data_IF_766935824510
#
_entry.id   IF_766935824510
#
_cell.length_a   1.000
_cell.length_b   1.000
_cell.length_c   1.000
_cell.angle_alpha   90.00
_cell.angle_beta   90.00
_cell.angle_gamma   90.00
#
_symmetry.space_group_name_H-M   'P 1'
#
loop_
_entity.id
_entity.type
_entity.pdbx_description
1 polymer ?
#
# COMPACT_ATOMS: atom_id res chain seq x y z
N UNK A 1 -4.79 -3.58 -48.37
CA UNK A 1 -4.25 -3.54 -47.21
C UNK A 1 -4.98 -3.38 -45.99
N UNK A 2 -5.45 -4.59 -45.47
CA UNK A 2 -6.73 -4.43 -44.25
C UNK A 2 -6.19 -4.77 -42.97
N UNK A 3 -6.32 -3.42 -42.23
CA UNK A 3 -5.49 -3.32 -40.66
C UNK A 3 -6.64 -3.80 -39.95
N UNK A 4 -6.65 -5.77 -39.86
CA UNK A 4 -7.42 -5.91 -38.76
C UNK A 4 -6.65 -6.24 -37.38
N UNK A 5 -6.22 -5.38 -36.72
CA UNK A 5 -5.81 -5.28 -35.18
C UNK A 5 -6.86 -5.01 -34.28
N UNK A 6 -8.04 -5.23 -34.11
CA UNK A 6 -9.13 -4.77 -33.10
C UNK A 6 -8.71 -5.72 -32.21
N UNK A 7 -7.77 -5.91 -31.43
CA UNK A 7 -7.76 -6.67 -30.07
C UNK A 7 -8.62 -5.86 -28.95
N UNK A 8 -9.73 -6.71 -28.49
CA UNK A 8 -10.26 -5.41 -27.30
C UNK A 8 -9.26 -6.70 -26.14
N UNK A 9 -8.14 -5.47 -26.18
CA UNK A 9 -7.38 -6.02 -24.78
C UNK A 9 -7.69 -5.01 -23.76
N UNK A 10 -8.84 -5.66 -23.05
CA UNK A 10 -9.25 -5.17 -21.82
C UNK A 10 -8.09 -4.85 -21.02
N UNK A 11 -8.16 -3.78 -20.48
CA UNK A 11 -6.63 -3.41 -19.23
C UNK A 11 -6.90 -4.35 -18.44
N UNK A 12 -6.03 -4.93 -17.72
CA UNK A 12 -5.72 -5.87 -16.42
C UNK A 12 -5.46 -5.05 -15.60
N UNK A 13 -6.72 -5.16 -14.63
CA UNK A 13 -6.69 -4.77 -13.56
C UNK A 13 -5.44 -4.72 -12.96
N UNK A 14 -4.51 -3.78 -11.94
CA UNK A 14 -3.56 -3.63 -11.30
C UNK A 14 -3.72 -3.30 -9.97
N UNK A 15 -4.67 -3.57 -9.49
CA UNK A 15 -5.17 -3.25 -8.17
C UNK A 15 -6.26 -3.97 -7.78
N UNK A 16 -6.09 -5.34 -6.62
CA UNK A 16 -6.88 -5.81 -6.07
C UNK A 16 -8.40 -4.69 -5.79
N UNK A 17 -9.41 -5.40 -5.41
CA UNK A 17 -10.68 -4.85 -5.13
C UNK A 17 -10.62 -4.34 -3.27
N UNK A 18 -11.41 -3.99 -2.54
CA UNK A 18 -11.70 -3.77 -1.12
C UNK A 18 -12.27 -4.72 -0.55
N UNK A 19 -12.95 -6.11 -0.93
CA UNK A 19 -13.25 -7.28 -0.52
C UNK A 19 -12.05 -8.14 -0.38
N UNK A 20 -11.34 -8.11 -1.62
CA UNK A 20 -9.82 -9.21 -1.89
C UNK A 20 -9.23 -8.95 -0.82
N UNK A 21 -8.97 -7.08 -0.74
CA UNK A 21 -7.85 -6.92 0.55
C UNK A 21 -8.34 -7.43 2.04
N UNK A 22 -9.35 -7.46 2.13
CA UNK A 22 -9.70 -7.88 3.42
C UNK A 22 -9.52 -9.48 3.88
N UNK A 23 -9.90 -10.12 2.93
CA UNK A 23 -9.57 -11.71 2.12
C UNK A 23 -8.09 -11.98 2.94
N UNK A 24 -7.49 -11.17 2.12
CA UNK A 24 -5.58 -11.06 2.17
C UNK A 24 -5.54 -10.61 3.83
N UNK A 25 -5.70 -9.72 4.39
CA UNK A 25 -5.21 -9.05 6.08
C UNK A 25 -5.69 -10.34 6.35
N UNK A 26 -7.41 -11.01 6.59
CA UNK A 26 -7.04 -11.95 7.45
C UNK A 26 -7.11 -12.98 7.47
N UNK A 27 -6.18 -13.78 5.89
CA UNK A 27 -5.42 -14.77 5.91
C UNK A 27 -4.00 -14.19 6.55
N UNK A 28 -3.26 -13.39 6.23
CA UNK A 28 -2.04 -12.86 6.99
C UNK A 28 -2.05 -12.95 8.64
N UNK A 29 -3.02 -13.02 9.00
CA UNK A 29 -3.45 -12.86 10.63
C UNK A 29 -3.18 -11.38 11.07
N UNK A 30 -3.17 -10.50 10.50
CA UNK A 30 -3.44 -8.90 10.69
C UNK A 30 -1.90 -8.64 10.46
N UNK A 31 -0.47 -9.68 10.04
CA UNK A 31 0.51 -9.07 9.98
C UNK A 31 1.14 -8.76 8.57
N UNK A 32 2.08 -8.19 8.46
CA UNK A 32 2.74 -8.41 7.31
C UNK A 32 4.13 -9.48 7.37
N UNK A 33 3.08 -10.12 5.82
CA UNK A 33 4.27 -11.28 5.61
C UNK A 33 5.19 -11.34 5.33
N UNK A 34 6.21 -9.76 5.08
CA UNK A 34 7.59 -9.67 4.53
C UNK A 34 8.26 -9.63 5.87
N UNK A 35 7.46 -8.49 6.69
CA UNK A 35 8.58 -8.04 8.28
C UNK A 35 7.88 -8.60 9.66
N UNK A 36 6.58 -9.18 9.44
CA UNK A 36 5.75 -9.93 10.48
C UNK A 36 5.41 -8.94 12.08
N UNK A 37 5.38 -7.81 11.21
CA UNK A 37 4.50 -6.28 11.61
C UNK A 37 3.69 -6.57 12.09
N UNK A 38 2.48 -6.44 13.04
CA UNK A 38 0.38 -5.80 13.36
C UNK A 38 0.62 -4.54 12.05
N UNK A 39 -0.19 -4.56 12.08
CA UNK A 39 -0.85 -4.09 10.80
C UNK A 39 -2.39 -3.33 11.03
N UNK A 40 -2.77 -2.75 10.97
CA UNK A 40 -4.28 -2.66 10.99
C UNK A 40 -5.04 -2.21 9.42
N UNK A 41 -5.91 -2.96 9.02
CA UNK A 41 -6.69 -3.09 7.61
C UNK A 41 -6.51 -1.85 6.95
N UNK A 42 -6.50 -0.52 7.38
CA UNK A 42 -6.17 0.88 7.38
C UNK A 42 -5.09 1.29 6.64
N UNK A 43 -3.93 0.58 7.02
CA UNK A 43 -2.27 0.82 6.74
C UNK A 43 -1.91 0.03 6.10
N UNK A 44 -2.38 -1.46 6.08
CA UNK A 44 -2.15 -2.28 4.74
C UNK A 44 -2.56 -1.76 3.25
N UNK A 45 -1.37 -2.21 2.51
CA UNK A 45 -1.12 -2.91 1.59
C UNK A 45 -1.25 -3.93 0.39
N UNK A 46 -1.61 -4.01 -0.61
CA UNK A 46 -1.41 -4.94 -1.24
C UNK A 46 -0.31 -5.46 -2.22
N UNK A 47 0.78 -5.86 -1.71
CA UNK A 47 1.74 -6.08 -2.83
C UNK A 47 2.24 -7.14 -3.50
N UNK A 48 2.64 -6.99 -4.93
CA UNK A 48 2.22 -7.98 -5.66
C UNK A 48 3.48 -8.94 -5.49
N UNK A 49 3.72 -10.54 -5.52
CA UNK A 49 4.73 -11.38 -5.14
C UNK A 49 5.52 -11.18 -7.07
N UNK A 50 4.51 -11.15 -8.02
CA UNK A 50 5.11 -10.72 -8.64
C UNK A 50 4.88 -9.55 -9.77
N UNK A 51 6.00 -9.16 -9.94
CA UNK A 51 5.76 -7.71 -10.35
C UNK A 51 5.05 -7.50 -11.79
N UNK A 52 3.80 -6.73 -11.95
CA UNK A 52 3.19 -6.32 -12.80
C UNK A 52 3.99 -6.18 -14.56
N UNK A 53 4.91 -5.77 -14.47
CA UNK A 53 6.11 -5.35 -15.04
C UNK A 53 6.37 -6.46 -15.85
N UNK A 54 6.33 -7.22 -15.41
CA UNK A 54 7.01 -9.17 -15.51
C UNK A 54 5.77 -10.25 -15.64
N UNK A 55 4.83 -9.34 -15.88
CA UNK A 55 3.32 -10.15 -16.59
C UNK A 55 2.75 -10.54 -15.01
N UNK A 56 2.93 -10.11 -13.63
CA UNK A 56 2.12 -10.35 -12.69
C UNK A 56 1.07 -10.51 -12.73
N UNK A 57 -0.59 -11.26 -12.11
CA UNK A 57 -1.51 -10.44 -12.58
C UNK A 57 -1.88 -10.24 -11.28
N UNK A 58 -2.84 -9.35 -11.26
CA UNK A 58 -3.88 -8.60 -9.60
C UNK A 58 -4.20 -9.65 -9.04
N UNK A 59 -4.46 -11.31 -8.44
CA UNK A 59 -4.82 -11.85 -8.11
C UNK A 59 -4.78 -11.99 -6.75
N UNK A 60 -5.55 -12.56 -5.93
CA UNK A 60 -5.08 -12.85 -4.66
C UNK A 60 -4.21 -14.07 -4.66
N UNK A 61 -3.53 -15.21 -5.12
CA UNK A 61 -2.55 -15.78 -5.07
C UNK A 61 -1.07 -14.99 -5.40
N UNK A 62 -1.42 -14.07 -6.06
CA UNK A 62 0.17 -13.22 -6.70
C UNK A 62 0.41 -12.31 -5.30
N UNK A 63 -1.16 -11.76 -4.68
CA UNK A 63 -0.77 -10.32 -3.80
C UNK A 63 -0.30 -10.85 -2.55
N UNK A 64 0.38 -9.98 -1.66
CA UNK A 64 0.72 -10.18 -0.29
C UNK A 64 0.40 -8.92 0.47
N UNK A 65 0.09 -9.14 1.72
CA UNK A 65 0.16 -8.31 2.67
C UNK A 65 1.04 -7.11 3.11
N UNK A 66 1.13 -6.54 2.94
CA UNK A 66 2.64 -6.15 3.29
C UNK A 66 2.54 -4.25 3.94
N UNK A 67 2.88 -3.75 4.76
CA UNK A 67 3.04 -2.47 5.56
C UNK A 67 3.60 -1.48 4.23
N UNK A 68 2.96 -0.53 4.44
CA UNK A 68 3.74 0.90 3.57
C UNK A 68 5.08 0.76 3.50
N UNK A 69 6.26 0.55 4.46
CA UNK A 69 7.51 0.13 4.17
C UNK A 69 7.97 -0.61 3.62
N UNK A 70 7.25 -2.18 3.71
CA UNK A 70 7.87 -3.20 3.12
C UNK A 70 7.28 -2.67 0.94
N UNK A 71 6.02 -2.41 1.27
CA UNK A 71 5.65 -2.02 0.21
C UNK A 71 6.56 -0.74 -1.18
N UNK A 72 7.34 0.25 -0.23
CA UNK A 72 8.09 1.06 -0.69
C UNK A 72 9.35 0.27 -0.92
N UNK A 73 9.98 -0.52 -0.17
CA UNK A 73 11.39 -1.28 -0.46
C UNK A 73 11.20 -2.54 -0.87
N UNK A 74 9.71 -2.85 -1.39
CA UNK A 74 9.85 -4.14 -2.47
C UNK A 74 9.76 -3.36 -4.03
N UNK A 75 9.03 -2.00 -4.45
CA UNK A 75 8.93 -1.29 -5.32
C UNK A 75 8.64 -1.90 -6.49
N UNK A 76 9.66 -2.43 -7.56
CA UNK A 76 9.87 -3.39 -8.88
C UNK A 76 10.15 -4.62 -8.64
N UNK A 77 11.07 -4.96 -7.27
CA UNK A 77 11.51 -6.29 -7.21
C UNK A 77 10.70 -7.39 -7.44
N UNK A 78 11.30 -8.05 -8.01
CA UNK A 78 10.52 -9.70 -7.59
C UNK A 78 10.74 -10.10 -5.96
N UNK A 79 9.66 -10.72 -5.29
CA UNK A 79 9.40 -11.17 -4.02
C UNK A 79 10.40 -12.19 -3.49
N UNK A 80 11.09 -12.57 -4.44
CA UNK A 80 12.54 -13.50 -3.80
C UNK A 80 13.60 -12.53 -3.47
N UNK A 81 14.34 -11.67 -4.62
CA UNK A 81 15.09 -10.54 -4.35
C UNK A 81 14.44 -9.86 -3.22
N UNK A 82 13.36 -8.79 -2.84
CA UNK A 82 12.61 -8.84 -1.74
C UNK A 82 12.90 -9.31 -0.35
N UNK A 83 13.09 -10.66 -0.34
CA UNK A 83 12.76 -10.94 0.67
C UNK A 83 14.68 -11.52 1.22
N UNK A 84 15.28 -11.69 0.06
CA UNK A 84 16.80 -11.66 0.18
C UNK A 84 17.32 -10.42 1.11
N UNK A 85 16.35 -9.19 0.21
CA UNK A 85 17.00 -7.69 0.76
C UNK A 85 16.33 -7.44 2.06
N UNK A 86 15.46 -8.18 2.97
CA UNK A 86 14.53 -8.11 4.01
C UNK A 86 15.78 -8.34 5.26
N UNK A 87 16.20 -9.97 4.65
CA UNK A 87 17.02 -10.84 5.61
C UNK A 87 18.27 -9.74 5.82
N UNK A 88 18.43 -9.07 5.50
CA UNK A 88 20.03 -8.15 5.52
C UNK A 88 19.24 -6.79 6.45
N UNK A 89 18.13 -6.48 6.19
CA UNK A 89 17.81 -5.37 6.64
C UNK A 89 16.97 -5.26 8.66
N UNK A 90 17.09 -6.68 8.75
CA UNK A 90 17.03 -6.86 10.27
C UNK A 90 17.28 -6.47 11.36
N UNK A 91 18.17 -5.44 10.97
CA UNK A 91 19.71 -4.70 12.18
C UNK A 91 18.97 -3.25 12.34
N UNK A 92 17.83 -2.62 11.96
CA UNK A 92 17.15 -1.32 12.34
C UNK A 92 16.64 -1.29 13.06
N UNK A 93 16.83 -1.61 14.39
CA UNK A 93 15.63 -1.36 15.50
C UNK A 93 14.46 -0.12 15.04
N UNK A 94 13.30 -0.50 14.74
CA UNK A 94 11.67 0.65 15.29
C UNK A 94 12.05 1.87 15.75
N UNK A 95 12.46 2.46 15.42
CA UNK A 95 12.42 3.90 15.83
C UNK A 95 11.36 4.73 15.19
N UNK A 96 9.65 3.87 15.48
CA UNK A 96 9.21 5.06 16.63
C UNK A 96 8.52 5.94 15.84
N UNK A 97 7.28 6.05 15.61
CA UNK A 97 6.64 7.18 15.34
C UNK A 97 6.70 8.39 14.91
N UNK A 98 6.07 9.03 13.52
CA UNK A 98 5.79 10.19 13.73
C UNK A 98 4.07 9.98 13.73
N UNK A 99 3.66 10.36 14.49
CA UNK A 99 1.90 10.82 14.62
C UNK A 99 1.82 11.60 13.48
N UNK A 100 1.02 11.27 12.30
CA UNK A 100 0.11 12.44 11.58
C UNK A 100 -0.49 13.61 12.23
N UNK A 101 -0.09 14.66 12.05
CA UNK A 101 -0.60 15.45 12.54
C UNK A 101 -1.78 16.15 11.95
N UNK A 102 -3.06 16.12 12.63
CA UNK A 102 -4.49 16.11 11.90
C UNK A 102 -4.19 17.97 12.11
N UNK A 103 -4.52 18.11 10.85
CA UNK A 103 -4.79 19.75 10.56
C UNK A 103 -5.96 20.39 11.43
N UNK A 104 -5.95 20.97 11.83
CA UNK A 104 -6.98 21.54 13.09
C UNK A 104 -7.69 22.91 11.86
N UNK A 105 -8.40 22.94 12.01
CA UNK A 105 -9.20 23.79 10.95
C UNK A 105 -9.47 24.75 12.24
N UNK A 106 -8.76 25.95 11.99
CA UNK A 106 -9.09 26.66 12.65
C UNK A 106 -10.51 27.46 12.20
N UNK A 107 -11.21 27.53 13.65
CA UNK A 107 -12.61 28.15 13.39
C UNK A 107 -12.22 29.58 13.66
N UNK A 108 -12.01 30.45 12.63
CA UNK A 108 -11.48 32.11 13.59
C UNK A 108 -12.95 32.29 13.98
N UNK A 109 -13.49 32.68 15.38
CA UNK A 109 -14.59 33.25 16.09
C UNK A 109 -13.76 34.54 15.84
N UNK A 110 -13.57 35.50 15.14
CA UNK A 110 -13.46 37.38 15.62
C UNK A 110 -14.57 37.63 16.58
N UNK A 111 -13.89 37.36 17.86
CA UNK A 111 -14.65 38.39 19.08
C UNK A 111 -13.81 39.99 18.45
N UNK A 112 -14.35 40.99 19.19
CA UNK A 112 -13.76 42.38 19.25
C UNK A 112 -14.43 42.99 17.97
N UNK A 113 -15.01 43.98 17.60
CA UNK A 113 -15.05 45.01 18.91
C UNK A 113 -14.49 46.61 18.31
N UNK A 114 -15.48 47.37 18.54
CA UNK A 114 -15.46 49.17 18.58
C UNK A 114 -15.33 49.46 16.95
N UNK A 115 -16.31 50.72 16.66
CA UNK A 115 -16.35 51.89 16.44
C UNK A 115 -17.43 52.64 15.97
N UNK A 116 -17.73 53.59 16.24
CA UNK A 116 -18.44 54.99 16.29
C UNK A 116 -19.50 54.73 15.88
N UNK A 117 -20.38 56.09 16.22
CA UNK A 117 -21.51 56.36 15.39
C UNK A 117 -22.82 56.71 16.52
#
# INVERSE_FOLDING_TARGET
>A
MGWFFGGDDKPKKRTLGARDKQILYLRAGKKCEACGKKLDLSEMHSGHKNAASKGGSATLRNSACVCARCNKLQGTDSWATFMKKLGKEGKRSVTSSKPRKKKKQKKDNSFFGSLFG
#
